data_IF_460277383828
#
_entry.id   IF_460277383828
#
_cell.length_a   1.000
_cell.length_b   1.000
_cell.length_c   1.000
_cell.angle_alpha   90.00
_cell.angle_beta   90.00
_cell.angle_gamma   90.00
#
_symmetry.space_group_name_H-M   'P 1'
#
loop_
_entity.id
_entity.type
_entity.pdbx_description
1 polymer ?
#
# COMPACT_ATOMS: atom_id res chain seq x y z
N UNK A 1 -48.96 34.30 16.26
CA UNK A 1 -48.88 33.30 17.79
C UNK A 1 -48.89 31.76 17.20
N UNK A 2 -47.94 31.53 17.09
CA UNK A 2 -47.83 29.69 17.42
C UNK A 2 -46.32 29.00 17.56
N UNK A 3 -46.13 28.71 18.19
CA UNK A 3 -44.46 28.17 18.42
C UNK A 3 -44.24 26.75 18.96
N UNK A 4 -43.40 26.39 18.96
CA UNK A 4 -42.83 24.89 19.66
C UNK A 4 -42.47 23.61 18.37
N UNK A 5 -41.52 23.27 18.47
CA UNK A 5 -40.38 22.95 19.04
C UNK A 5 -39.37 22.10 18.43
N UNK A 6 -38.47 22.34 18.38
CA UNK A 6 -37.03 21.23 18.10
C UNK A 6 -36.50 20.80 19.49
N UNK A 7 -36.72 19.27 19.06
CA UNK A 7 -36.53 18.28 19.43
C UNK A 7 -34.83 17.98 19.61
N UNK A 8 -34.27 18.09 21.12
CA UNK A 8 -32.98 17.57 20.99
C UNK A 8 -32.96 16.30 21.74
N UNK A 9 -32.20 15.35 20.56
CA UNK A 9 -31.63 13.96 20.86
C UNK A 9 -30.44 13.68 21.91
N UNK A 10 -30.58 13.66 23.12
CA UNK A 10 -29.63 13.13 23.73
C UNK A 10 -29.15 11.90 23.88
N UNK A 11 -28.31 11.54 23.46
CA UNK A 11 -27.08 9.94 23.95
C UNK A 11 -27.09 9.65 24.98
N UNK A 12 -27.78 9.13 26.02
CA UNK A 12 -27.26 8.67 27.19
C UNK A 12 -26.14 7.02 26.98
N UNK A 13 -24.94 7.52 27.24
CA UNK A 13 -24.10 6.65 27.33
C UNK A 13 -23.93 5.40 28.73
N UNK A 14 -24.45 4.58 28.68
CA UNK A 14 -24.24 3.46 29.76
C UNK A 14 -23.02 3.00 29.63
N UNK A 15 -22.13 3.33 31.12
CA UNK A 15 -21.09 2.66 30.87
C UNK A 15 -21.25 1.59 32.17
N UNK A 16 -21.58 0.31 31.41
CA UNK A 16 -21.23 -0.88 32.65
C UNK A 16 -19.81 -1.18 33.36
N UNK A 17 -20.49 -1.07 34.94
CA UNK A 17 -19.55 -1.30 35.16
C UNK A 17 -18.97 -3.22 35.79
N UNK A 18 -18.07 -3.70 35.54
CA UNK A 18 -17.23 -5.03 35.68
C UNK A 18 -17.31 -5.23 37.58
N UNK A 19 -17.71 -5.99 37.82
CA UNK A 19 -17.40 -6.02 39.37
C UNK A 19 -16.17 -7.32 39.02
N UNK A 20 -15.45 -6.62 40.75
CA UNK A 20 -14.33 -7.27 40.60
C UNK A 20 -14.19 -8.34 41.35
N UNK A 21 -13.35 -9.45 40.85
CA UNK A 21 -13.71 -11.01 41.11
C UNK A 21 -12.35 -10.66 41.84
N UNK A 22 -12.30 -11.89 42.94
CA UNK A 22 -11.29 -11.48 44.21
C UNK A 22 -10.57 -12.96 44.44
N UNK A 23 -10.10 -13.22 43.39
CA UNK A 23 -9.28 -14.38 43.64
C UNK A 23 -7.87 -13.52 42.75
N UNK A 24 -7.14 -13.44 43.61
CA UNK A 24 -5.74 -13.37 43.41
C UNK A 24 -4.81 -14.81 43.60
N UNK A 25 -4.50 -15.93 42.50
CA UNK A 25 -3.39 -16.91 42.73
C UNK A 25 -1.65 -16.11 43.13
N UNK A 26 -1.76 -16.82 44.60
CA UNK A 26 -0.31 -16.60 45.06
C UNK A 26 0.65 -17.18 44.05
N UNK A 27 1.64 -16.48 43.17
CA UNK A 27 3.08 -16.80 42.23
C UNK A 27 3.84 -16.96 42.87
N UNK A 28 4.60 -18.10 43.22
CA UNK A 28 5.66 -18.01 43.90
C UNK A 28 7.22 -17.55 42.63
N UNK A 29 7.55 -16.95 42.99
CA UNK A 29 9.01 -16.77 42.10
C UNK A 29 9.77 -17.82 41.88
N UNK A 30 9.37 -18.56 40.82
CA UNK A 30 10.67 -19.69 39.84
C UNK A 30 11.80 -19.10 39.38
N UNK A 31 12.98 -19.33 40.25
CA UNK A 31 14.45 -18.62 38.89
C UNK A 31 14.62 -18.75 37.85
N UNK A 32 14.46 -17.68 37.05
CA UNK A 32 14.50 -17.12 35.78
C UNK A 32 15.99 -17.54 35.21
N UNK A 33 16.18 -18.63 34.39
CA UNK A 33 17.46 -19.15 34.42
C UNK A 33 17.54 -18.23 32.80
N UNK A 34 18.29 -17.74 32.66
CA UNK A 34 18.39 -16.85 31.46
C UNK A 34 18.94 -17.97 30.22
N UNK A 35 17.56 -17.70 29.15
CA UNK A 35 17.58 -18.20 28.60
C UNK A 35 18.66 -16.99 27.14
N UNK A 36 19.75 -17.71 26.25
CA UNK A 36 20.54 -16.96 25.51
C UNK A 36 19.28 -16.54 24.31
N UNK A 37 18.95 -15.29 24.46
CA UNK A 37 18.47 -14.66 22.96
C UNK A 37 19.05 -15.61 21.84
N UNK A 38 18.06 -15.92 20.73
CA UNK A 38 18.63 -16.42 19.39
C UNK A 38 18.85 -15.48 18.47
N UNK A 39 19.89 -15.44 17.87
CA UNK A 39 20.35 -14.76 16.88
C UNK A 39 19.24 -14.73 16.01
N UNK A 40 18.71 -13.56 15.22
CA UNK A 40 17.68 -13.40 14.53
C UNK A 40 18.69 -13.66 12.92
N UNK A 41 17.60 -14.71 13.11
CA UNK A 41 18.27 -15.23 11.68
C UNK A 41 17.76 -14.08 10.21
N UNK A 42 18.43 -13.97 9.26
CA UNK A 42 18.54 -12.52 8.27
C UNK A 42 17.37 -13.61 7.58
N UNK A 43 16.16 -12.71 7.21
CA UNK A 43 15.23 -13.05 6.15
C UNK A 43 16.23 -13.83 4.84
N UNK A 44 15.84 -14.79 4.33
CA UNK A 44 16.33 -14.72 2.59
C UNK A 44 16.17 -13.75 2.30
N UNK A 45 16.91 -13.11 1.08
CA UNK A 45 17.18 -12.21 0.32
C UNK A 45 16.31 -12.35 -1.02
N UNK A 46 15.61 -11.40 -1.18
CA UNK A 46 14.00 -11.31 -2.00
C UNK A 46 15.13 -11.42 -3.28
N UNK A 47 14.70 -12.48 -4.18
CA UNK A 47 14.67 -12.47 -5.79
C UNK A 47 14.94 -10.76 -6.19
N UNK A 48 16.11 -10.74 -6.88
CA UNK A 48 16.45 -9.30 -7.47
C UNK A 48 15.80 -9.37 -9.22
N UNK A 49 15.34 -7.75 -9.32
CA UNK A 49 15.05 -7.71 -10.64
C UNK A 49 16.21 -8.16 -11.52
N UNK A 50 15.77 -8.20 -13.04
CA UNK A 50 16.74 -8.17 -14.15
C UNK A 50 18.44 -7.30 -14.21
N UNK A 51 18.13 -6.23 -13.33
CA UNK A 51 19.03 -5.18 -13.63
C UNK A 51 19.77 -5.79 -12.01
N UNK A 52 19.34 -6.32 -11.38
CA UNK A 52 20.11 -6.73 -9.68
C UNK A 52 19.25 -5.53 -8.65
N UNK A 53 18.11 -5.19 -8.91
CA UNK A 53 17.68 -3.98 -8.32
C UNK A 53 16.90 -5.46 -7.59
N UNK A 54 16.31 -4.55 -5.83
CA UNK A 54 14.75 -5.62 -5.33
C UNK A 54 14.46 -4.27 -4.67
N UNK A 55 13.20 -5.07 -4.37
CA UNK A 55 12.29 -3.54 -3.04
C UNK A 55 11.62 -4.61 -2.25
N UNK A 56 11.71 -4.41 -1.44
CA UNK A 56 10.72 -4.57 -0.10
C UNK A 56 9.43 -3.46 0.24
N UNK A 57 8.76 -3.78 1.07
CA UNK A 57 8.10 -3.02 1.76
C UNK A 57 6.84 -2.19 0.81
N UNK A 58 6.57 -2.63 -0.65
CA UNK A 58 5.95 -1.92 -1.31
C UNK A 58 4.43 -1.55 -0.88
N UNK A 59 3.63 -0.79 -0.80
CA UNK A 59 2.72 -0.27 -0.81
C UNK A 59 1.84 0.17 -1.77
N UNK A 60 0.15 0.23 -1.64
CA UNK A 60 -0.37 1.91 -2.42
C UNK A 60 -0.31 2.86 -0.85
N UNK A 61 0.00 4.25 -1.23
CA UNK A 61 -0.05 5.55 -0.11
C UNK A 61 -1.46 6.39 -0.66
N UNK A 62 -1.50 7.86 -0.26
CA UNK A 62 -2.32 8.36 -0.66
C UNK A 62 -3.62 8.45 0.18
N UNK A 63 -3.72 7.66 0.75
CA UNK A 63 -4.77 7.51 2.23
C UNK A 63 -6.45 7.51 1.37
N UNK A 64 -6.42 7.31 0.36
CA UNK A 64 -7.73 7.15 -0.53
C UNK A 64 -8.04 8.74 -0.93
N UNK A 65 -7.30 9.07 -1.12
CA UNK A 65 -7.84 10.94 -1.17
C UNK A 65 -7.49 10.43 -3.11
N UNK A 66 -8.40 11.07 -3.74
CA UNK A 66 -8.52 11.71 -5.06
C UNK A 66 -7.63 12.26 -5.79
N UNK A 67 -6.94 11.63 -7.31
CA UNK A 67 -5.38 11.88 -7.42
C UNK A 67 -3.93 11.93 -6.78
N UNK A 68 -4.06 10.78 -5.96
CA UNK A 68 -3.18 10.77 -4.54
C UNK A 68 -2.20 9.25 -4.89
N UNK A 69 -3.31 8.43 -5.10
CA UNK A 69 -2.59 7.24 -5.00
C UNK A 69 -1.10 7.25 -5.37
N UNK A 70 -0.39 6.75 -4.58
CA UNK A 70 1.29 6.34 -4.78
C UNK A 70 1.67 5.00 -4.97
N UNK A 71 2.06 4.17 -5.72
CA UNK A 71 3.30 3.43 -5.27
C UNK A 71 4.47 4.14 -4.62
N UNK A 72 4.25 3.51 -3.33
CA UNK A 72 5.60 3.55 -2.29
C UNK A 72 6.24 2.14 -1.77
N UNK A 73 7.42 2.48 -2.06
CA UNK A 73 8.65 1.42 -1.48
C UNK A 73 9.92 1.73 -1.26
N UNK A 74 10.69 0.63 -0.55
CA UNK A 74 11.91 0.76 -0.51
C UNK A 74 12.97 -0.10 -1.85
N UNK A 75 14.02 0.41 -2.08
CA UNK A 75 14.38 -0.61 -3.19
C UNK A 75 16.15 -0.23 -3.04
N UNK A 76 16.79 -1.08 -3.58
CA UNK A 76 18.37 -1.08 -3.86
C UNK A 76 18.32 -0.15 -5.80
N UNK A 77 19.69 0.42 -5.41
CA UNK A 77 19.88 0.71 -6.67
C UNK A 77 20.64 0.39 -7.70
N UNK A 78 21.34 0.16 -8.56
CA UNK A 78 22.23 -0.44 -9.56
C UNK A 78 23.73 -0.45 -8.32
N UNK A 79 23.90 0.16 -7.21
CA UNK A 79 25.19 -0.28 -6.60
C UNK A 79 24.24 -1.15 -5.18
N UNK A 80 23.25 -1.43 -5.05
CA UNK A 80 23.06 -2.39 -4.02
C UNK A 80 22.92 -1.10 -3.10
N UNK A 81 22.90 -0.03 -3.07
CA UNK A 81 22.16 0.80 -1.61
C UNK A 81 20.59 1.29 -1.48
N UNK A 82 20.34 1.68 -0.29
CA UNK A 82 18.60 1.09 0.03
C UNK A 82 18.18 2.55 -0.30
N UNK A 83 17.39 2.63 -1.02
CA UNK A 83 16.37 4.31 -1.33
C UNK A 83 14.80 4.09 -1.40
N UNK A 84 14.16 5.00 -0.31
CA UNK A 84 12.80 5.25 -0.46
C UNK A 84 12.60 6.15 -1.80
N UNK A 85 11.41 5.32 -2.17
CA UNK A 85 11.02 5.82 -3.95
C UNK A 85 9.28 5.73 -4.14
N UNK A 86 9.09 6.73 -4.76
CA UNK A 86 7.51 6.65 -4.99
C UNK A 86 6.88 7.56 -6.08
N UNK A 87 5.94 7.08 -6.87
CA UNK A 87 5.28 7.46 -7.65
C UNK A 87 3.79 7.41 -8.12
N UNK A 88 3.34 8.55 -8.19
CA UNK A 88 1.78 8.92 -8.15
C UNK A 88 0.90 8.19 -9.50
N UNK A 89 0.48 7.31 -9.16
CA UNK A 89 -0.22 6.61 -10.31
C UNK A 89 -1.24 6.95 -11.54
N UNK A 90 -1.71 7.90 -10.40
CA UNK A 90 -2.83 8.77 -11.50
C UNK A 90 -1.90 9.28 -12.78
N UNK A 91 -0.68 9.86 -12.82
CA UNK A 91 0.11 10.26 -13.95
C UNK A 91 0.60 9.02 -14.54
N UNK A 92 0.06 7.83 -14.41
CA UNK A 92 1.02 6.62 -15.34
C UNK A 92 -0.78 5.56 -15.81
N UNK A 93 -1.69 5.93 -15.17
CA UNK A 93 -2.46 4.73 -14.91
C UNK A 93 -4.20 5.70 -15.71
N UNK A 94 -4.71 5.49 -15.93
CA UNK A 94 -6.16 5.32 -16.43
C UNK A 94 -7.55 4.12 -16.20
N UNK A 95 -8.59 4.65 -16.37
CA UNK A 95 -9.55 3.78 -16.07
C UNK A 95 -10.62 3.95 -17.57
N UNK A 96 -10.38 2.62 -18.47
CA UNK A 96 -11.16 2.85 -20.12
C UNK A 96 -11.94 1.48 -19.79
N UNK A 97 -13.78 2.00 -19.64
CA UNK A 97 -14.63 1.27 -19.42
C UNK A 97 -14.70 0.36 -18.65
N UNK A 98 -13.94 0.50 -17.37
CA UNK A 98 -14.07 -0.29 -16.16
C UNK A 98 -12.82 -1.26 -16.09
N UNK A 99 -11.87 -0.96 -17.31
CA UNK A 99 -10.44 -1.42 -17.13
C UNK A 99 -9.01 -0.56 -17.01
N UNK A 100 -8.22 -1.08 -16.19
CA UNK A 100 -6.78 -0.30 -15.77
C UNK A 100 -6.53 -0.35 -17.15
N UNK A 101 -5.32 0.77 -17.55
CA UNK A 101 -4.45 0.62 -19.06
C UNK A 101 -3.64 1.79 -18.11
N UNK A 102 -2.08 1.83 -19.24
CA UNK A 102 -1.58 2.67 -19.24
C UNK A 102 -1.84 3.98 -20.14
N UNK A 103 -1.84 4.86 -19.32
CA UNK A 103 -1.60 6.35 -20.16
C UNK A 103 -1.21 7.69 -19.14
N UNK A 104 -0.31 8.48 -19.97
CA UNK A 104 -0.25 9.27 -19.31
C UNK A 104 -1.05 10.45 -18.57
N UNK A 105 -0.96 10.62 -17.80
CA UNK A 105 -1.66 11.91 -16.61
C UNK A 105 -3.36 10.88 -16.83
N UNK A 106 -3.44 9.63 -16.53
CA UNK A 106 -4.59 9.07 -16.70
C UNK A 106 -5.74 9.11 -15.25
N UNK A 107 -5.70 9.47 -14.53
CA UNK A 107 -6.57 9.57 -13.21
C UNK A 107 -7.40 8.98 -12.97
N UNK A 108 -6.89 7.22 -13.07
CA UNK A 108 -7.76 6.29 -12.62
C UNK A 108 -8.36 6.00 -11.55
N UNK A 109 -7.63 6.32 -10.30
CA UNK A 109 -8.30 6.68 -8.81
C UNK A 109 -9.77 7.40 -9.04
N UNK A 110 -10.07 8.09 -9.44
CA UNK A 110 -11.47 8.75 -9.22
C UNK A 110 -12.45 8.58 -10.18
N UNK A 111 -12.24 7.09 -10.31
CA UNK A 111 -13.20 5.88 -10.66
C UNK A 111 -12.75 4.69 -10.05
N UNK A 112 -12.04 4.14 -9.98
CA UNK A 112 -11.17 3.09 -9.43
C UNK A 112 -11.05 2.55 -8.21
N UNK A 113 -11.68 2.23 -7.55
CA UNK A 113 -11.75 2.25 -5.88
C UNK A 113 -12.66 0.36 -5.36
N UNK A 114 -12.37 -0.15 -4.61
CA UNK A 114 -11.05 -0.08 -3.66
C UNK A 114 -9.61 -0.67 -4.68
N UNK A 115 -8.35 -0.42 -4.42
CA UNK A 115 -7.39 -0.67 -5.38
C UNK A 115 -6.81 -1.37 -4.17
N UNK A 116 -5.69 -2.52 -4.44
CA UNK A 116 -4.82 -3.37 -3.50
C UNK A 116 -3.79 -3.19 -4.67
N UNK A 117 -2.37 -3.44 -3.75
CA UNK A 117 -1.49 -4.18 -4.77
C UNK A 117 -1.02 -6.18 -4.12
N UNK A 118 -1.38 -6.63 -5.32
CA UNK A 118 -0.56 -8.37 -5.19
C UNK A 118 0.72 -7.94 -5.57
N UNK A 119 2.24 -8.28 -4.80
CA UNK A 119 3.49 -8.53 -5.09
C UNK A 119 4.25 -9.75 -4.66
N UNK A 120 4.99 -9.91 -6.35
CA UNK A 120 6.01 -11.35 -5.66
C UNK A 120 6.98 -10.98 -5.07
N UNK A 121 7.30 -11.99 -4.10
CA UNK A 121 8.70 -11.50 -3.23
C UNK A 121 10.09 -10.81 -4.19
N UNK A 122 10.39 -9.60 -3.73
CA UNK A 122 11.73 -8.47 -4.39
C UNK A 122 10.75 -7.45 -5.13
N UNK A 123 9.34 -7.39 -5.42
CA UNK A 123 9.08 -6.91 -6.56
C UNK A 123 9.35 -6.66 -7.99
N UNK A 124 9.55 -7.72 -8.46
CA UNK A 124 9.96 -7.65 -9.76
C UNK A 124 8.74 -7.90 -10.23
N UNK A 125 7.45 -8.12 -9.73
CA UNK A 125 5.86 -8.24 -10.29
C UNK A 125 5.37 -7.71 -10.04
N UNK A 126 4.13 -6.62 -9.61
CA UNK A 126 3.47 -5.72 -8.92
C UNK A 126 1.85 -5.96 -9.69
N UNK A 127 1.30 -6.12 -9.01
CA UNK A 127 -0.16 -6.58 -9.70
C UNK A 127 -0.71 -5.43 -8.83
N UNK A 128 -1.36 -4.38 -9.43
CA UNK A 128 -2.52 -3.38 -9.08
C UNK A 128 -3.90 -4.04 -9.13
N UNK A 129 -4.58 -4.52 -8.14
CA UNK A 129 -6.36 -4.88 -8.22
C UNK A 129 -6.91 -4.07 -7.90
N UNK A 130 -7.68 -3.85 -8.97
CA UNK A 130 -8.74 -2.49 -8.24
C UNK A 130 -10.31 -2.93 -8.65
N UNK A 131 -11.94 -2.31 -8.30
CA UNK A 131 -13.06 -1.99 -9.04
C UNK A 131 -12.64 -0.81 -9.74
N UNK A 132 -13.09 -1.02 -10.82
CA UNK A 132 -13.14 0.27 -11.87
C UNK A 132 -14.77 0.39 -12.24
N UNK A 133 -14.99 1.61 -12.40
CA UNK A 133 -16.76 2.08 -12.98
C UNK A 133 -16.43 1.89 -14.37
N UNK A 134 -17.82 1.34 -15.00
CA UNK A 134 -17.67 1.32 -16.49
C UNK A 134 -18.47 2.15 -16.85
N UNK A 135 -18.89 2.85 -18.04
CA UNK A 135 -19.67 3.59 -18.60
C UNK A 135 -21.07 3.67 -17.95
N UNK A 136 -21.59 2.46 -17.46
CA UNK A 136 -22.73 2.33 -16.74
C UNK A 136 -22.44 2.79 -14.99
N UNK A 137 -21.75 3.10 -14.74
CA UNK A 137 -21.37 2.84 -13.29
C UNK A 137 -21.17 1.86 -12.61
N UNK A 138 -21.23 0.80 -13.30
CA UNK A 138 -21.08 -0.63 -12.81
C UNK A 138 -19.63 -1.01 -12.30
N UNK A 139 -19.44 -1.39 -11.04
CA UNK A 139 -17.77 -2.00 -10.91
C UNK A 139 -17.59 -2.99 -11.34
N UNK A 140 -16.03 -3.02 -12.26
CA UNK A 140 -15.94 -4.07 -13.11
C UNK A 140 -14.42 -4.53 -12.31
N UNK A 141 -14.01 -5.30 -11.55
CA UNK A 141 -12.27 -6.18 -11.24
C UNK A 141 -11.62 -6.28 -12.43
N UNK A 142 -10.49 -5.51 -12.02
CA UNK A 142 -9.12 -5.46 -12.85
C UNK A 142 -8.10 -5.39 -12.50
N UNK A 143 -6.98 -5.84 -13.10
CA UNK A 143 -5.94 -5.81 -12.84
C UNK A 143 -5.20 -5.23 -13.88
N UNK A 144 -3.74 -4.70 -13.45
CA UNK A 144 -2.83 -3.79 -14.19
C UNK A 144 -1.31 -4.94 -13.54
N UNK A 145 -0.65 -5.57 -14.10
CA UNK A 145 0.77 -6.18 -14.21
C UNK A 145 1.58 -4.97 -14.39
N UNK A 146 2.54 -4.42 -13.44
CA UNK A 146 3.81 -3.00 -13.33
C UNK A 146 4.94 -3.91 -12.72
N UNK A 147 6.04 -3.66 -13.31
CA UNK A 147 7.66 -3.78 -13.45
C UNK A 147 8.27 -4.23 -14.44
N UNK A 148 9.54 -5.03 -14.25
CA UNK A 148 10.65 -5.13 -15.37
C UNK A 148 10.14 -5.82 -16.68
N UNK A 149 9.66 -7.09 -16.38
CA UNK A 149 8.81 -7.65 -17.41
C UNK A 149 8.05 -7.75 -18.29
N UNK A 150 6.98 -6.47 -18.00
CA UNK A 150 6.27 -6.04 -18.76
C UNK A 150 6.51 -4.87 -19.79
N UNK A 151 6.46 -5.38 -21.26
CA UNK A 151 6.91 -4.98 -22.31
C UNK A 151 6.11 -3.96 -22.83
N UNK A 152 5.88 -2.93 -22.53
CA UNK A 152 5.13 -1.69 -22.93
C UNK A 152 6.10 -0.72 -21.91
N UNK A 153 6.32 0.39 -22.55
CA UNK A 153 7.25 2.08 -22.21
C UNK A 153 6.49 2.51 -21.64
N UNK A 154 5.16 2.35 -21.24
CA UNK A 154 4.07 3.37 -20.16
C UNK A 154 4.02 2.79 -18.97
N UNK A 155 4.30 1.17 -18.56
CA UNK A 155 4.25 0.52 -17.68
C UNK A 155 5.16 1.13 -16.09
N UNK A 156 4.66 0.73 -15.39
CA UNK A 156 5.59 1.59 -14.29
C UNK A 156 6.09 0.31 -13.85
N UNK A 157 7.99 0.78 -13.64
CA UNK A 157 8.83 0.05 -14.00
C UNK A 157 10.02 0.75 -12.31
N UNK A 158 10.76 0.00 -12.11
CA UNK A 158 12.28 0.58 -11.70
C UNK A 158 13.40 0.58 -12.06
N UNK A 159 13.46 1.55 -11.93
CA UNK A 159 15.17 2.40 -13.12
C UNK A 159 15.73 2.66 -11.80
N UNK A 160 17.28 2.05 -11.41
CA UNK A 160 18.21 2.61 -9.98
C UNK A 160 17.69 2.66 -8.98
N UNK A 161 16.82 1.70 -8.71
CA UNK A 161 16.09 2.16 -7.45
C UNK A 161 15.12 3.02 -7.12
N UNK A 162 14.23 3.70 -8.27
CA UNK A 162 13.25 4.29 -8.67
C UNK A 162 12.40 4.21 -9.69
N UNK A 163 10.87 4.24 -9.26
CA UNK A 163 9.69 4.32 -9.82
C UNK A 163 9.68 4.92 -11.14
N UNK A 164 9.29 4.69 -12.05
CA UNK A 164 9.48 5.29 -13.55
C UNK A 164 8.33 4.99 -14.51
N UNK A 165 7.11 5.46 -14.96
CA UNK A 165 6.60 5.46 -16.03
C UNK A 165 6.59 6.14 -17.28
N UNK A 166 7.11 6.16 -18.28
CA UNK A 166 6.98 6.61 -19.30
C UNK A 166 8.33 7.62 -19.62
N UNK A 167 7.62 9.04 -19.55
CA UNK A 167 8.48 10.04 -19.09
C UNK A 167 8.60 10.34 -17.84
N UNK A 168 8.23 9.72 -17.27
CA UNK A 168 7.66 10.43 -15.66
C UNK A 168 8.62 9.67 -14.60
N UNK A 169 8.86 10.39 -13.63
CA UNK A 169 9.62 9.96 -12.95
C UNK A 169 9.29 10.38 -11.22
N UNK A 170 9.07 9.32 -10.92
CA UNK A 170 8.90 9.25 -9.13
C UNK A 170 10.41 9.88 -8.09
N UNK A 171 9.36 10.40 -7.16
CA UNK A 171 10.85 10.62 -6.03
C UNK A 171 11.67 9.21 -5.98
N UNK A 172 12.58 9.71 -5.29
CA UNK A 172 13.45 8.83 -5.00
C UNK A 172 14.86 9.51 -3.34
N UNK A 173 14.87 9.28 -2.16
CA UNK A 173 15.39 9.56 -1.11
C UNK A 173 16.32 8.41 -0.30
N UNK A 174 17.68 9.00 -0.04
CA UNK A 174 18.19 7.87 0.59
C UNK A 174 17.73 7.34 1.76
N UNK A 175 17.39 5.93 2.12
CA UNK A 175 17.62 5.21 3.24
C UNK A 175 18.65 5.86 4.46
N UNK A 176 18.19 6.65 5.60
CA UNK A 176 19.08 7.70 6.54
C UNK A 176 19.61 6.52 7.59
#
# INVERSE_FOLDING_TARGET
>A
MKSLSVLLLTLASTAVAVPANKYLPVITPTPVVARHVPAVASAPAAPANDDGTTCEQITLGGNGKVGKTTLEGKCTNNKGEWWKTSINLNECITNVGGKLQYLPDGGFDASCRPCTIDTVPGGAEINLKCNCLDWKRIPKFTYLEMGDRVDTSGAVKLVDGRFVCGDRTGDKSPLL
#
